data_IF_878281824170
#
_entry.id   IF_878281824170
#
_cell.length_a   1.000
_cell.length_b   1.000
_cell.length_c   1.000
_cell.angle_alpha   90.00
_cell.angle_beta   90.00
_cell.angle_gamma   90.00
#
_symmetry.space_group_name_H-M   'P 1'
#
loop_
_entity.id
_entity.type
_entity.pdbx_description
1 polymer ?
#
# COMPACT_ATOMS: atom_id res chain seq x y z
N UNK A 1 -22.35 -7.55 10.31
CA UNK A 1 -20.73 -7.24 9.32
C UNK A 1 -20.21 -5.85 9.99
N UNK A 2 -19.04 -6.12 10.16
CA UNK A 2 -18.03 -5.46 10.86
C UNK A 2 -17.45 -4.24 9.52
N UNK A 3 -17.44 -2.84 10.04
CA UNK A 3 -17.35 -2.18 8.70
C UNK A 3 -15.65 -2.13 8.63
N UNK A 4 -14.55 -1.80 7.16
CA UNK A 4 -13.43 -2.01 6.69
C UNK A 4 -13.01 -0.98 7.24
N UNK A 5 -11.80 -1.28 7.86
CA UNK A 5 -10.86 -0.09 7.81
C UNK A 5 -9.88 -0.10 6.87
N UNK A 6 -9.29 1.02 6.71
CA UNK A 6 -8.52 1.56 5.52
C UNK A 6 -6.98 1.94 6.31
N UNK A 7 -6.39 1.33 6.50
CA UNK A 7 -5.03 1.52 7.21
C UNK A 7 -3.69 1.90 6.19
N UNK A 8 -3.67 3.63 6.00
CA UNK A 8 -2.45 3.73 5.32
C UNK A 8 -0.97 3.87 6.02
N UNK A 9 -0.37 3.32 4.97
CA UNK A 9 1.29 2.72 5.20
C UNK A 9 1.81 3.90 4.81
N UNK A 10 2.22 5.14 5.68
CA UNK A 10 3.43 6.45 5.60
C UNK A 10 4.50 5.40 4.56
N UNK A 11 4.95 6.03 3.51
CA UNK A 11 6.16 5.55 2.56
C UNK A 11 7.22 5.75 3.31
N UNK A 12 7.64 6.33 4.43
CA UNK A 12 8.87 6.20 5.60
C UNK A 12 9.10 4.90 6.24
N UNK A 13 7.49 4.45 6.80
CA UNK A 13 7.67 3.02 7.02
C UNK A 13 8.32 1.66 6.37
N UNK A 14 7.90 1.79 5.43
CA UNK A 14 8.59 0.86 4.49
C UNK A 14 9.91 0.53 4.68
N UNK A 15 10.66 0.88 4.99
CA UNK A 15 12.36 1.02 5.27
C UNK A 15 12.39 0.66 7.15
N UNK A 16 11.30 0.61 7.67
CA UNK A 16 11.56 -0.34 8.83
C UNK A 16 11.76 -1.85 8.91
N UNK A 17 12.72 -2.45 9.67
CA UNK A 17 13.57 -4.01 9.64
C UNK A 17 12.02 -4.47 10.09
N UNK A 18 11.44 -4.37 10.84
CA UNK A 18 10.52 -5.19 11.67
C UNK A 18 9.36 -5.06 10.95
N UNK A 19 8.83 -4.54 9.82
CA UNK A 19 7.91 -3.74 9.54
C UNK A 19 6.31 -4.83 9.18
N UNK A 20 6.76 -6.00 8.99
CA UNK A 20 6.36 -7.20 8.86
C UNK A 20 5.21 -7.84 9.84
N UNK A 21 6.10 -7.91 11.25
CA UNK A 21 5.77 -7.91 12.47
C UNK A 21 4.86 -6.83 12.82
N UNK A 22 5.22 -6.06 12.54
CA UNK A 22 3.96 -4.78 13.06
C UNK A 22 2.97 -4.91 12.25
N UNK A 23 2.82 -5.41 11.14
CA UNK A 23 2.14 -4.88 10.04
C UNK A 23 0.89 -6.69 10.60
N UNK A 24 1.28 -7.47 10.90
CA UNK A 24 0.72 -8.49 11.28
C UNK A 24 -0.30 -8.67 12.56
N UNK A 25 0.52 -7.59 13.88
CA UNK A 25 0.42 -7.45 14.48
C UNK A 25 -1.22 -6.34 14.95
N UNK A 26 -1.35 -5.47 14.02
CA UNK A 26 -2.02 -4.22 13.73
C UNK A 26 -2.98 -4.99 13.05
N UNK A 27 -2.98 -5.82 12.30
CA UNK A 27 -4.18 -6.56 11.32
C UNK A 27 -4.85 -7.57 12.50
N UNK A 28 -4.02 -7.96 13.32
CA UNK A 28 -4.49 -8.56 14.60
C UNK A 28 -5.42 -8.14 15.43
N UNK A 29 -5.16 -7.16 15.98
CA UNK A 29 -5.91 -6.20 16.58
C UNK A 29 -7.30 -5.45 15.90
N UNK A 30 -7.14 -5.26 14.48
CA UNK A 30 -8.67 -5.01 14.06
C UNK A 30 -9.52 -5.67 13.77
N UNK A 31 -8.78 -7.02 13.63
CA UNK A 31 -9.69 -8.35 13.48
C UNK A 31 -11.05 -8.27 14.55
N UNK A 32 -12.39 -8.53 13.96
CA UNK A 32 -12.55 -9.29 12.77
C UNK A 32 -12.97 -8.38 11.26
N UNK A 33 -12.54 -6.82 11.96
CA UNK A 33 -12.58 -6.10 10.86
C UNK A 33 -11.61 -6.03 9.73
N UNK A 34 -12.20 -6.05 8.24
CA UNK A 34 -11.69 -6.48 7.23
C UNK A 34 -10.64 -5.04 6.66
N UNK A 35 -9.16 -5.52 6.34
CA UNK A 35 -8.52 -4.09 6.26
C UNK A 35 -8.23 -4.15 4.80
N UNK A 36 -7.73 -2.67 4.64
CA UNK A 36 -7.76 -2.05 3.26
C UNK A 36 -5.96 -1.60 3.56
N UNK A 37 -5.02 -2.08 2.97
CA UNK A 37 -3.78 -1.20 3.13
C UNK A 37 -3.42 -0.64 1.93
N UNK A 38 -3.23 1.21 2.36
CA UNK A 38 -3.05 1.65 1.19
C UNK A 38 -1.18 1.86 1.07
N UNK A 39 -0.48 1.83 0.92
CA UNK A 39 1.04 2.28 1.02
C UNK A 39 1.24 3.42 0.20
N UNK A 40 2.25 4.35 0.63
CA UNK A 40 2.52 5.53 0.32
C UNK A 40 3.72 5.41 -0.84
N UNK A 41 4.77 6.40 -1.53
CA UNK A 41 5.00 6.38 -3.04
C UNK A 41 6.49 6.04 -2.06
N UNK A 42 7.13 6.24 -0.50
CA UNK A 42 8.78 5.78 -0.14
C UNK A 42 9.46 6.82 -1.13
N UNK A 43 10.59 5.79 -0.93
CA UNK A 43 11.69 6.81 -1.58
C UNK A 43 11.71 6.24 -3.17
N UNK A 44 10.96 5.50 -3.56
CA UNK A 44 10.73 6.02 -5.27
C UNK A 44 10.47 6.90 -5.55
N UNK A 45 8.91 7.35 -4.35
CA UNK A 45 8.27 8.17 -5.20
C UNK A 45 9.50 9.40 -4.81
N UNK A 46 10.02 9.62 -3.91
CA UNK A 46 11.01 10.58 -3.50
C UNK A 46 11.95 11.08 -4.90
N UNK A 47 11.99 9.96 -5.26
CA UNK A 47 13.26 10.22 -6.79
C UNK A 47 12.43 10.56 -7.81
N UNK A 48 11.46 10.23 -8.09
CA UNK A 48 10.56 10.42 -8.91
C UNK A 48 10.12 11.66 -9.17
N UNK A 49 10.16 12.76 -8.15
CA UNK A 49 9.90 14.08 -7.36
C UNK A 49 11.53 14.79 -7.85
N UNK A 50 12.39 14.64 -7.06
CA UNK A 50 14.23 14.87 -7.49
C UNK A 50 14.07 14.93 -9.34
N UNK A 51 13.40 13.99 -9.99
CA UNK A 51 13.91 14.07 -11.26
C UNK A 51 12.91 15.05 -12.37
N UNK A 52 11.24 15.06 -11.37
CA UNK A 52 10.51 16.04 -12.15
C UNK A 52 10.99 17.84 -12.09
N UNK A 53 11.59 17.78 -10.94
CA UNK A 53 12.29 19.01 -10.27
C UNK A 53 13.52 19.45 -11.54
N UNK A 54 14.59 18.45 -12.15
CA UNK A 54 15.46 18.46 -12.75
C UNK A 54 15.11 18.66 -14.06
N UNK A 55 14.22 17.61 -14.47
CA UNK A 55 13.80 17.70 -15.83
C UNK A 55 12.48 18.38 -16.61
N UNK A 56 11.83 18.57 -15.44
CA UNK A 56 10.91 19.86 -15.80
C UNK A 56 9.50 18.92 -16.17
N UNK A 57 9.19 17.92 -15.61
CA UNK A 57 8.14 17.08 -15.88
C UNK A 57 6.91 17.60 -16.08
N UNK A 58 5.92 17.31 -16.87
CA UNK A 58 4.18 18.00 -16.02
C UNK A 58 3.81 17.61 -14.87
N UNK A 59 3.20 18.75 -14.24
CA UNK A 59 2.54 17.59 -13.24
C UNK A 59 1.64 16.26 -13.13
N UNK A 60 0.72 16.29 -14.32
CA UNK A 60 0.07 14.89 -14.46
C UNK A 60 1.17 13.93 -14.78
N UNK A 61 2.20 14.13 -15.51
CA UNK A 61 3.04 13.19 -15.45
C UNK A 61 3.88 12.68 -14.31
N UNK A 62 3.92 13.35 -13.33
CA UNK A 62 5.00 13.29 -11.37
C UNK A 62 3.55 12.41 -10.98
N UNK A 63 2.68 12.80 -11.05
CA UNK A 63 1.28 12.61 -10.03
C UNK A 63 0.94 10.86 -10.43
N UNK A 64 1.14 10.77 -11.91
CA UNK A 64 1.05 9.17 -12.62
C UNK A 64 2.31 8.28 -12.09
N UNK A 65 3.20 9.11 -11.84
CA UNK A 65 4.77 8.13 -11.70
C UNK A 65 4.96 8.16 -10.34
N UNK A 66 3.93 9.06 -9.61
CA UNK A 66 3.77 8.41 -8.26
C UNK A 66 3.02 7.63 -7.86
N UNK A 67 1.98 7.44 -8.29
CA UNK A 67 0.77 6.60 -8.20
C UNK A 67 1.49 5.29 -8.36
N UNK A 68 2.55 5.00 -9.25
CA UNK A 68 2.82 3.91 -10.12
C UNK A 68 4.10 3.61 -8.66
N UNK A 69 4.39 4.26 -8.52
CA UNK A 69 5.29 4.02 -7.21
C UNK A 69 4.96 3.44 -6.15
N UNK A 70 3.28 3.50 -5.61
CA UNK A 70 2.90 3.50 -4.24
C UNK A 70 2.11 1.78 -4.77
N UNK A 71 1.55 1.89 -6.32
CA UNK A 71 1.43 0.56 -7.06
C UNK A 71 2.38 -0.53 -6.54
N UNK A 72 3.93 -0.54 -6.84
CA UNK A 72 4.98 -1.24 -6.58
C UNK A 72 4.84 -1.44 -5.08
N UNK A 73 5.17 -0.52 -4.31
CA UNK A 73 5.39 -1.28 -2.84
C UNK A 73 4.08 -2.18 -2.54
N UNK A 74 3.01 -1.38 -3.14
CA UNK A 74 1.81 -2.28 -2.74
C UNK A 74 1.64 -4.14 -3.58
N UNK A 75 2.56 -3.87 -4.48
CA UNK A 75 2.92 -5.29 -4.74
C UNK A 75 3.72 -5.95 -4.17
N UNK A 76 5.07 -5.63 -3.82
CA UNK A 76 6.20 -5.69 -2.72
C UNK A 76 5.67 -6.28 -1.15
N UNK A 77 4.51 -5.40 -0.84
CA UNK A 77 4.24 -5.56 0.63
C UNK A 77 3.61 -7.42 0.19
N UNK A 78 2.52 -7.35 -1.22
CA UNK A 78 2.23 -8.73 -1.56
C UNK A 78 2.88 -9.87 -1.62
N UNK A 79 4.27 -9.32 -1.47
CA UNK A 79 5.37 -10.80 -1.81
C UNK A 79 5.84 -10.92 -0.42
N UNK A 80 5.89 -9.98 -0.19
CA UNK A 80 6.99 -10.15 2.08
C UNK A 80 5.80 -10.75 2.65
N UNK A 81 4.24 -10.73 2.23
CA UNK A 81 3.18 -10.93 3.42
C UNK A 81 2.75 -11.54 2.05
N UNK A 82 2.22 -13.22 2.13
CA UNK A 82 1.65 -14.45 1.52
C UNK A 82 0.13 -14.62 1.89
N UNK A 83 -0.35 -13.99 2.86
CA UNK A 83 -1.62 -13.34 3.30
C UNK A 83 -2.10 -11.97 2.62
N UNK A 84 -1.93 -11.56 2.19
CA UNK A 84 -1.72 -10.23 1.44
C UNK A 84 -2.27 -10.44 -0.10
N UNK A 85 -3.12 -9.98 -0.43
CA UNK A 85 -3.50 -9.67 -1.81
C UNK A 85 -3.72 -8.16 -2.23
N UNK A 86 -3.08 -8.07 -3.65
CA UNK A 86 -3.37 -7.04 -4.43
C UNK A 86 -4.54 -7.07 -4.93
N UNK A 87 -4.78 -5.52 -4.85
CA UNK A 87 -6.68 -5.42 -5.46
C UNK A 87 -6.62 -4.10 -5.93
N UNK A 88 -7.31 -3.83 -6.81
CA UNK A 88 -7.36 -2.36 -7.86
C UNK A 88 -8.54 -1.70 -7.16
N UNK A 89 -9.43 -2.16 -6.76
CA UNK A 89 -10.92 -1.43 -6.54
C UNK A 89 -11.93 -1.63 -5.44
N UNK A 90 -12.73 -1.76 -4.58
CA UNK A 90 -13.36 -2.03 -4.08
C UNK A 90 -13.88 -3.77 -4.07
N UNK A 91 -14.99 -4.08 -5.00
CA UNK A 91 -15.04 -4.84 -5.48
C UNK A 91 -14.31 -5.86 -5.17
N UNK A 92 -13.10 -6.11 -6.00
CA UNK A 92 -11.87 -6.75 -5.71
C UNK A 92 -11.78 -7.25 -4.16
N UNK A 93 -11.41 -6.04 -3.04
CA UNK A 93 -11.28 -6.49 -2.15
C UNK A 93 -12.34 -7.11 -1.55
N UNK A 94 -13.47 -6.58 -1.57
CA UNK A 94 -14.94 -7.56 -0.72
C UNK A 94 -14.33 -8.62 -1.61
N UNK A 95 -14.58 -8.95 -3.01
CA UNK A 95 -13.98 -10.43 -3.28
C UNK A 95 -13.13 -11.10 -2.31
N UNK A 96 -11.84 -10.72 -2.30
CA UNK A 96 -10.82 -11.08 -0.97
C UNK A 96 -11.13 -11.40 0.32
N UNK A 97 -11.74 -10.17 0.96
CA UNK A 97 -12.25 -10.53 1.73
C UNK A 97 -13.43 -11.79 2.21
N UNK A 98 -14.14 -11.95 1.22
CA UNK A 98 -14.99 -12.78 1.12
C UNK A 98 -14.40 -13.97 1.56
N UNK A 99 -12.92 -14.32 0.92
CA UNK A 99 -12.33 -15.94 0.94
C UNK A 99 -11.17 -15.98 2.25
N UNK A 100 -11.79 -14.82 3.39
CA UNK A 100 -11.12 -15.12 4.64
C UNK A 100 -9.81 -14.54 4.83
N UNK A 101 -9.19 -13.40 3.48
CA UNK A 101 -7.74 -12.72 3.68
C UNK A 101 -8.50 -11.58 4.51
N UNK A 102 -7.24 -10.74 5.06
CA UNK A 102 -7.43 -9.73 5.49
C UNK A 102 -7.71 -8.51 4.86
#
# INVERSE_FOLDING_TARGET
MTAPVVLKLGGSLLAIPDLMNRLEAVICRLRPSPVLIVPGGGAAADVIRDLDRKLQLSPEKAHRDAIAAMSYNAALLCRLNKSLRLVRNYDEAQHVWSEGHP
#
